data_IF_149816014249
#
_entry.id   IF_149816014249
#
_cell.length_a   1.000
_cell.length_b   1.000
_cell.length_c   1.000
_cell.angle_alpha   90.00
_cell.angle_beta   90.00
_cell.angle_gamma   90.00
#
_symmetry.space_group_name_H-M   'P 1'
#
loop_
_entity.id
_entity.type
_entity.pdbx_description
1 polymer ?
#
# COMPACT_ATOMS: atom_id res chain seq x y z
N UNK A 1 6.58 -10.71 -29.23
CA UNK A 1 5.47 -11.08 -29.72
C UNK A 1 4.97 -12.89 -29.20
N UNK A 2 6.18 -13.39 -29.86
CA UNK A 2 6.65 -15.09 -29.50
C UNK A 2 6.49 -15.86 -28.67
N UNK A 3 7.06 -14.91 -27.01
CA UNK A 3 6.70 -15.52 -25.81
C UNK A 3 5.51 -15.12 -25.19
N UNK A 4 5.31 -14.11 -25.42
CA UNK A 4 3.80 -14.00 -24.42
C UNK A 4 2.33 -15.08 -25.26
N UNK A 5 2.98 -15.55 -26.88
CA UNK A 5 1.78 -16.57 -27.74
C UNK A 5 2.10 -18.18 -27.00
N UNK A 6 3.16 -18.02 -26.53
CA UNK A 6 4.25 -19.03 -25.99
C UNK A 6 3.55 -19.76 -24.53
N UNK A 7 3.42 -18.55 -23.74
CA UNK A 7 2.83 -18.59 -22.56
C UNK A 7 1.07 -18.90 -22.59
N UNK A 8 0.55 -17.64 -23.37
CA UNK A 8 -0.82 -17.79 -23.90
C UNK A 8 -1.42 -19.52 -24.17
N UNK A 9 -0.47 -20.08 -24.65
CA UNK A 9 -0.51 -21.16 -25.65
C UNK A 9 -1.53 -20.93 -26.82
N UNK A 10 -1.61 -22.46 -27.26
CA UNK A 10 -2.87 -22.15 -28.32
C UNK A 10 -4.03 -22.57 -28.15
N UNK A 11 -5.22 -21.29 -28.22
CA UNK A 11 -6.27 -20.63 -27.58
C UNK A 11 -6.49 -20.62 -25.94
N UNK A 12 -5.08 -20.38 -25.28
CA UNK A 12 -5.01 -20.12 -23.88
C UNK A 12 -4.51 -21.29 -23.00
N UNK A 13 -4.32 -22.33 -23.60
CA UNK A 13 -4.50 -24.00 -23.20
C UNK A 13 -3.27 -23.80 -22.25
N UNK A 14 -2.46 -22.92 -22.33
CA UNK A 14 -0.60 -23.18 -21.41
C UNK A 14 -1.56 -22.10 -19.91
N UNK A 15 -1.42 -20.98 -19.93
CA UNK A 15 -2.39 -19.83 -19.26
C UNK A 15 -3.41 -20.55 -18.63
N UNK A 16 -4.66 -20.98 -18.93
CA UNK A 16 -5.71 -22.06 -18.39
C UNK A 16 -5.34 -23.09 -18.04
N UNK A 17 -4.05 -23.76 -18.21
CA UNK A 17 -3.79 -25.10 -17.47
C UNK A 17 -2.51 -24.52 -16.28
N UNK A 18 -2.48 -23.74 -16.31
CA UNK A 18 -1.44 -22.80 -15.17
C UNK A 18 -2.94 -22.27 -14.21
N UNK A 19 -3.82 -21.52 -14.66
CA UNK A 19 -5.25 -20.69 -13.63
C UNK A 19 -5.73 -21.93 -12.90
N UNK A 20 -5.89 -23.42 -14.02
CA UNK A 20 -6.52 -24.30 -12.76
C UNK A 20 -5.55 -24.94 -12.31
N UNK A 21 -4.03 -25.49 -12.54
CA UNK A 21 -3.66 -25.73 -11.75
C UNK A 21 -3.29 -25.32 -10.16
N UNK A 22 -3.10 -24.05 -10.32
CA UNK A 22 -2.56 -23.31 -9.20
C UNK A 22 -3.73 -21.93 -8.02
N UNK A 23 -4.91 -22.16 -9.29
CA UNK A 23 -6.09 -20.67 -8.54
C UNK A 23 -5.70 -19.87 -8.96
N UNK A 24 -4.57 -19.51 -9.59
CA UNK A 24 -4.10 -17.94 -9.96
C UNK A 24 -4.76 -17.19 -10.77
N UNK A 25 -5.18 -16.14 -11.04
CA UNK A 25 -5.31 -15.15 -11.81
C UNK A 25 -3.93 -14.72 -12.36
N UNK A 26 -3.80 -15.11 -13.94
CA UNK A 26 -2.81 -14.46 -14.51
C UNK A 26 -3.37 -13.85 -15.97
N UNK A 27 -2.55 -12.55 -15.55
CA UNK A 27 -3.18 -11.62 -17.12
C UNK A 27 -1.99 -10.61 -17.47
N UNK A 28 -1.42 -10.49 -18.98
CA UNK A 28 -0.34 -10.39 -19.54
C UNK A 28 -0.87 -8.76 -20.04
N UNK A 29 -0.13 -7.44 -19.40
CA UNK A 29 -0.01 -6.47 -19.53
C UNK A 29 0.98 -5.61 -19.89
N UNK A 30 -0.23 -4.56 -20.57
CA UNK A 30 1.15 -3.88 -21.41
C UNK A 30 2.22 -2.86 -20.62
N UNK A 31 3.67 -3.10 -21.09
CA UNK A 31 4.82 -2.40 -20.46
C UNK A 31 5.08 -1.24 -21.05
N UNK A 32 5.31 -0.23 -20.65
CA UNK A 32 6.23 1.01 -21.07
C UNK A 32 6.53 1.07 -22.41
N UNK A 33 7.78 0.61 -22.05
CA UNK A 33 8.51 0.34 -23.40
C UNK A 33 8.04 -1.07 -23.81
N UNK A 34 7.86 -0.82 -25.40
CA UNK A 34 7.28 -1.63 -25.95
C UNK A 34 7.78 -2.96 -26.40
N UNK A 35 9.08 -3.34 -26.02
CA UNK A 35 9.90 -4.29 -26.33
C UNK A 35 9.52 -5.36 -24.97
N UNK A 36 9.31 -4.80 -24.14
CA UNK A 36 8.49 -6.18 -22.63
C UNK A 36 7.17 -6.48 -23.03
N UNK A 37 6.79 -7.01 -21.59
CA UNK A 37 5.36 -7.48 -21.71
C UNK A 37 5.68 -7.75 -20.32
N UNK A 38 4.31 -7.23 -19.16
CA UNK A 38 4.65 -7.59 -17.82
C UNK A 38 3.39 -9.10 -17.67
N UNK A 39 4.16 -9.96 -16.90
CA UNK A 39 2.75 -11.02 -16.74
C UNK A 39 2.49 -11.02 -15.32
N UNK A 40 1.17 -10.37 -14.53
CA UNK A 40 0.37 -10.26 -13.35
C UNK A 40 0.36 -11.61 -13.27
N UNK A 41 0.73 -11.83 -11.72
CA UNK A 41 0.42 -13.44 -11.55
C UNK A 41 -0.18 -13.11 -10.03
N UNK A 42 -1.37 -13.59 -9.68
CA UNK A 42 -2.38 -13.26 -8.92
C UNK A 42 -2.74 -14.29 -7.74
N UNK A 43 -2.51 -14.39 -6.66
CA UNK A 43 -2.81 -15.27 -5.86
C UNK A 43 -2.19 -15.28 -4.39
N UNK A 44 -2.34 -16.08 -3.30
CA UNK A 44 -1.83 -16.73 -2.37
C UNK A 44 -0.18 -16.91 -2.44
N UNK A 45 0.75 -16.50 -1.54
CA UNK A 45 1.84 -17.24 -1.78
C UNK A 45 2.31 -18.15 -2.45
N UNK A 46 1.64 -19.90 -1.80
CA UNK A 46 1.76 -20.76 -2.26
C UNK A 46 1.00 -21.14 -3.97
N UNK A 47 0.04 -20.44 -3.92
CA UNK A 47 -0.89 -20.14 -5.28
C UNK A 47 0.50 -19.53 -6.59
N UNK A 48 0.82 -18.81 -6.03
CA UNK A 48 2.16 -17.99 -6.86
C UNK A 48 3.25 -18.73 -7.02
N UNK A 49 3.77 -18.79 -6.30
CA UNK A 49 4.83 -19.37 -6.09
C UNK A 49 4.65 -21.44 -7.29
N UNK A 50 3.49 -21.90 -7.10
CA UNK A 50 3.21 -22.78 -7.87
C UNK A 50 3.18 -21.91 -9.37
N UNK A 51 2.29 -21.45 -9.68
CA UNK A 51 2.23 -20.87 -10.62
C UNK A 51 3.86 -20.52 -11.17
N UNK A 52 4.61 -20.07 -11.14
CA UNK A 52 5.96 -19.10 -11.36
C UNK A 52 6.77 -20.58 -11.46
N UNK A 53 6.77 -21.55 -11.03
CA UNK A 53 7.78 -22.62 -10.79
C UNK A 53 6.67 -23.46 -12.16
N UNK A 54 5.83 -23.66 -12.72
CA UNK A 54 4.88 -24.24 -13.91
C UNK A 54 5.70 -23.28 -15.38
N UNK A 55 5.52 -21.35 -14.73
CA UNK A 55 5.86 -21.36 -15.93
C UNK A 55 7.69 -20.82 -16.29
N UNK A 56 8.25 -21.37 -15.00
CA UNK A 56 9.93 -21.64 -15.34
C UNK A 56 10.66 -23.00 -15.90
N UNK A 57 9.23 -24.09 -15.75
CA UNK A 57 10.05 -25.12 -16.43
C UNK A 57 8.97 -24.81 -17.71
N UNK A 58 8.26 -24.09 -18.22
CA UNK A 58 7.92 -24.08 -19.77
C UNK A 58 8.89 -22.99 -20.36
N UNK A 59 9.59 -21.82 -19.29
CA UNK A 59 10.55 -21.11 -20.02
C UNK A 59 12.08 -20.97 -19.09
N UNK A 60 12.86 -22.31 -19.36
CA UNK A 60 13.64 -22.65 -18.50
C UNK A 60 15.03 -21.81 -18.66
N UNK A 61 15.63 -21.29 -17.66
CA UNK A 61 16.73 -19.62 -18.13
C UNK A 61 17.71 -19.90 -18.75
N UNK A 62 18.41 -21.20 -19.56
CA UNK A 62 19.39 -21.84 -20.13
C UNK A 62 18.87 -21.45 -21.61
N UNK A 63 17.34 -21.92 -22.33
CA UNK A 63 17.21 -21.42 -23.27
C UNK A 63 15.83 -19.51 -23.78
N UNK A 64 15.91 -19.50 -22.10
CA UNK A 64 14.69 -17.69 -22.22
C UNK A 64 15.41 -17.25 -21.15
N UNK A 65 16.62 -17.21 -21.55
CA UNK A 65 17.49 -15.99 -20.28
C UNK A 65 16.66 -14.61 -20.25
N UNK A 66 16.30 -14.31 -21.47
CA UNK A 66 15.42 -12.97 -21.05
C UNK A 66 14.05 -12.97 -20.62
N UNK A 67 13.42 -14.24 -19.96
CA UNK A 67 12.05 -14.50 -19.18
C UNK A 67 12.83 -13.96 -17.75
N UNK A 68 12.43 -13.25 -17.11
CA UNK A 68 12.59 -12.93 -15.33
C UNK A 68 11.90 -12.92 -15.21
N UNK A 69 11.15 -13.40 -13.70
CA UNK A 69 10.14 -14.31 -12.73
C UNK A 69 10.23 -13.67 -11.35
N UNK A 70 11.30 -11.95 -11.89
CA UNK A 70 11.69 -11.45 -10.81
C UNK A 70 10.06 -10.01 -10.59
N UNK A 71 9.66 -10.08 -9.36
CA UNK A 71 8.49 -9.52 -9.30
C UNK A 71 8.60 -7.77 -9.81
N UNK A 72 8.12 -7.31 -10.44
CA UNK A 72 8.22 -6.42 -11.48
C UNK A 72 7.95 -4.80 -10.21
N UNK A 73 7.34 -5.39 -8.85
CA UNK A 73 7.13 -3.81 -8.38
C UNK A 73 8.01 -4.61 -7.29
N UNK A 74 8.68 -3.98 -6.20
CA UNK A 74 8.89 -4.17 -5.21
C UNK A 74 10.30 -5.08 -4.82
N UNK A 75 11.37 -4.34 -5.35
CA UNK A 75 12.43 -4.73 -4.08
C UNK A 75 12.17 -4.40 -2.70
N UNK A 76 10.85 -5.43 -2.54
CA UNK A 76 11.11 -5.09 -0.40
C UNK A 76 12.11 -5.88 -0.45
N UNK A 77 12.81 -4.67 0.26
CA UNK A 77 14.23 -4.93 0.62
C UNK A 77 14.32 -5.86 1.99
N UNK A 78 14.32 -6.65 1.70
CA UNK A 78 14.61 -7.92 2.67
C UNK A 78 15.36 -6.78 3.68
N UNK A 79 14.67 -7.27 4.85
CA UNK A 79 15.23 -6.20 6.16
C UNK A 79 15.92 -8.04 6.56
N UNK A 80 17.28 -7.93 6.37
CA UNK A 80 17.98 -8.49 6.97
C UNK A 80 19.57 -7.63 6.65
N UNK A 81 19.54 -6.76 7.70
CA UNK A 81 21.12 -6.14 8.12
C UNK A 81 21.59 -5.20 7.31
N UNK A 82 21.70 -4.19 6.87
CA UNK A 82 22.73 -3.47 7.83
C UNK A 82 22.68 -1.62 7.38
N UNK A 83 22.80 -1.00 8.39
CA UNK A 83 23.24 0.38 8.38
C UNK A 83 22.55 1.33 7.67
N UNK A 84 21.32 1.90 7.98
CA UNK A 84 21.36 3.62 7.72
C UNK A 84 19.92 4.36 8.55
N UNK A 85 20.00 5.24 9.09
CA UNK A 85 19.06 5.41 9.71
C UNK A 85 17.53 5.92 9.19
N UNK A 86 16.51 5.40 8.63
CA UNK A 86 15.35 5.58 8.76
C UNK A 86 14.32 5.12 8.56
N UNK A 87 12.83 6.24 8.85
CA UNK A 87 11.55 5.86 9.24
C UNK A 87 10.74 4.44 8.71
N UNK A 88 10.16 3.50 9.99
CA UNK A 88 9.49 2.21 9.28
C UNK A 88 9.31 2.19 8.12
N UNK A 89 10.17 1.54 7.16
CA UNK A 89 9.12 1.09 6.05
C UNK A 89 8.68 -0.33 6.44
N UNK A 90 7.74 -0.48 6.81
CA UNK A 90 7.08 -1.40 7.12
C UNK A 90 5.53 -0.77 6.61
N UNK A 91 5.10 -1.20 5.40
CA UNK A 91 3.63 -0.99 5.32
C UNK A 91 2.56 -1.08 6.76
N UNK A 92 2.51 -0.31 7.15
CA UNK A 92 1.32 0.31 7.86
C UNK A 92 0.53 -0.79 8.33
N UNK A 93 0.66 -1.92 9.09
CA UNK A 93 -0.23 -3.13 8.36
C UNK A 93 -1.86 -2.53 9.79
N UNK A 94 -2.24 -1.90 8.63
CA UNK A 94 -3.68 -1.57 8.95
C UNK A 94 -4.54 -2.72 9.66
N UNK A 95 -4.90 -2.52 11.10
CA UNK A 95 -5.26 -3.54 11.71
C UNK A 95 -6.66 -4.20 11.19
N UNK A 96 -7.68 -3.19 10.22
CA UNK A 96 -8.57 -3.84 9.49
C UNK A 96 -8.35 -3.07 7.93
N UNK A 97 -8.89 -4.28 6.73
CA UNK A 97 -8.86 -3.96 5.47
C UNK A 97 -10.34 -3.75 5.13
N UNK A 98 -11.26 -3.93 6.30
CA UNK A 98 -12.47 -3.51 6.41
C UNK A 98 -12.62 -1.93 6.45
N UNK A 99 -11.52 -1.00 6.86
CA UNK A 99 -11.59 0.22 7.01
C UNK A 99 -10.98 0.85 6.25
N UNK A 100 -10.57 0.42 5.23
CA UNK A 100 -9.60 1.22 4.29
C UNK A 100 -10.94 0.81 2.75
N UNK A 101 -10.66 2.47 2.14
CA UNK A 101 -11.04 2.44 0.99
C UNK A 101 -10.43 1.37 0.11
N UNK A 102 -10.68 0.53 -0.68
CA UNK A 102 -10.41 -0.69 -1.47
C UNK A 102 -10.37 -0.28 -3.37
N UNK A 103 -9.48 -0.46 -3.88
CA UNK A 103 -9.42 -0.60 -5.01
C UNK A 103 -9.70 -1.74 -5.97
N UNK A 104 -10.57 -1.76 -6.86
CA UNK A 104 -11.13 -3.11 -7.56
C UNK A 104 -9.99 -3.35 -8.39
N UNK A 105 -9.18 -4.71 -8.47
CA UNK A 105 -8.56 -4.77 -9.61
C UNK A 105 -9.21 -4.67 -11.00
N UNK A 106 -8.86 -4.08 -12.11
CA UNK A 106 -9.23 -4.06 -13.40
C UNK A 106 -10.06 -2.96 -13.52
N UNK A 107 -10.23 -2.30 -12.65
CA UNK A 107 -11.49 -1.08 -12.62
C UNK A 107 -10.60 0.47 -12.52
N UNK A 108 -10.74 0.95 -13.99
CA UNK A 108 -10.18 2.62 -13.78
C UNK A 108 -10.86 3.25 -13.12
N UNK A 109 -9.94 3.66 -11.55
CA UNK A 109 -10.70 4.76 -11.17
C UNK A 109 -10.32 6.24 -10.93
N UNK A 110 -11.09 6.83 -10.73
CA UNK A 110 -10.54 8.68 -11.33
C UNK A 110 -9.90 8.78 -9.22
N UNK A 111 -8.13 9.04 -9.46
CA UNK A 111 -7.97 9.67 -8.18
C UNK A 111 -7.34 10.76 -8.11
N UNK A 112 -7.38 11.25 -6.87
CA UNK A 112 -6.14 12.51 -6.70
C UNK A 112 -5.37 11.99 -5.62
N UNK A 113 -4.25 12.80 -5.93
CA UNK A 113 -2.97 12.36 -5.19
C UNK A 113 -2.77 13.49 -3.80
N UNK A 114 -3.11 12.94 -2.65
CA UNK A 114 -3.00 13.23 -1.83
C UNK A 114 -1.66 13.55 -1.07
N UNK A 115 -0.76 12.92 -1.09
CA UNK A 115 0.83 12.94 -0.49
C UNK A 115 1.43 12.61 -1.90
N UNK A 116 2.28 13.00 -1.76
CA UNK A 116 3.91 12.25 -3.11
C UNK A 116 5.09 12.48 -2.58
N UNK A 117 5.69 11.57 -2.22
CA UNK A 117 6.52 10.95 -1.66
C UNK A 117 8.47 11.16 -2.54
N UNK A 118 7.40 10.10 -3.38
CA UNK A 118 8.09 9.70 -4.83
C UNK A 118 7.73 8.94 -5.72
N UNK A 119 7.70 8.35 -6.77
CA UNK A 119 7.57 7.01 -7.65
C UNK A 119 7.12 6.01 -6.99
N UNK A 120 7.90 5.68 -6.29
CA UNK A 120 7.67 4.44 -5.26
C UNK A 120 7.01 4.65 -4.10
N UNK A 121 6.27 5.83 -4.06
CA UNK A 121 5.42 5.88 -2.90
C UNK A 121 4.61 7.28 -2.26
N UNK A 122 3.46 6.98 -3.33
CA UNK A 122 2.25 7.92 -3.41
C UNK A 122 1.30 7.42 -2.53
N UNK A 123 0.19 8.32 -2.32
CA UNK A 123 -0.72 8.46 -1.62
C UNK A 123 -2.10 9.16 -2.38
N UNK A 124 -3.12 8.26 -2.74
CA UNK A 124 -4.42 8.80 -3.31
C UNK A 124 -5.18 8.57 -2.52
N UNK A 125 -6.34 9.38 -2.88
CA UNK A 125 -7.89 9.88 -2.59
C UNK A 125 -8.68 8.99 -3.60
N UNK A 126 -9.99 8.88 -3.58
CA UNK A 126 -11.02 8.64 -4.35
C UNK A 126 -12.35 9.57 -4.36
N UNK A 127 -12.02 10.35 -5.27
CA UNK A 127 -13.31 11.43 -5.16
C UNK A 127 -14.20 11.08 -5.19
N UNK A 128 -14.80 10.53 -6.40
CA UNK A 128 -15.64 9.89 -6.67
C UNK A 128 -16.53 8.56 -5.78
N UNK A 129 -15.52 8.55 -4.90
CA UNK A 129 -16.06 7.03 -4.15
C UNK A 129 -17.02 7.63 -3.00
N UNK A 130 -18.15 6.61 -2.98
CA UNK A 130 -19.56 7.42 -1.84
C UNK A 130 -19.01 7.96 -0.61
N UNK A 131 -17.85 7.18 0.48
CA UNK A 131 -17.60 7.68 1.29
C UNK A 131 -16.67 9.42 1.36
N UNK A 132 -16.37 9.38 -0.08
CA UNK A 132 -15.38 10.71 0.36
C UNK A 132 -16.31 11.92 0.71
N UNK A 133 -16.84 12.32 0.01
CA UNK A 133 -18.30 13.49 0.62
C UNK A 133 -18.15 13.32 2.09
N UNK A 134 -18.19 12.50 2.96
CA UNK A 134 -18.15 12.66 4.35
C UNK A 134 -16.94 13.22 4.65
N UNK A 135 -15.30 12.95 4.36
CA UNK A 135 -14.41 12.99 4.79
C UNK A 135 -14.31 14.92 5.37
N UNK A 136 -14.71 15.73 4.91
CA UNK A 136 -15.00 17.15 4.93
C UNK A 136 -15.71 17.13 6.26
N UNK A 137 -16.91 16.48 6.73
CA UNK A 137 -17.89 16.58 7.72
C UNK A 137 -17.07 15.98 8.92
N UNK A 138 -16.23 14.91 9.02
CA UNK A 138 -15.57 14.23 9.84
C UNK A 138 -14.76 15.00 10.36
N UNK A 139 -13.76 15.51 9.31
CA UNK A 139 -12.62 16.36 9.72
C UNK A 139 -13.09 17.49 10.57
N UNK A 140 -14.48 18.35 10.00
CA UNK A 140 -15.31 19.34 11.12
C UNK A 140 -15.62 18.99 12.41
N UNK A 141 -16.15 17.46 12.35
CA UNK A 141 -16.36 17.43 13.64
C UNK A 141 -15.71 16.82 14.81
N UNK A 142 -14.50 16.39 14.36
CA UNK A 142 -12.91 15.96 14.99
C UNK A 142 -12.32 17.05 15.29
N UNK A 143 -12.25 18.27 14.69
CA UNK A 143 -11.82 19.63 14.53
C UNK A 143 -12.18 20.23 16.04
N UNK A 144 -14.05 20.31 15.71
CA UNK A 144 -14.44 20.67 16.84
C UNK A 144 -14.44 19.98 18.44
N UNK A 145 -14.21 18.32 18.19
CA UNK A 145 -14.61 17.99 19.62
C UNK A 145 -13.15 17.51 20.10
N UNK A 146 -12.15 18.20 19.77
CA UNK A 146 -10.57 17.64 19.98
C UNK A 146 -9.95 19.26 20.04
N UNK A 147 -10.62 20.40 19.60
CA UNK A 147 -9.76 21.91 19.21
C UNK A 147 -9.18 21.77 20.97
N UNK A 148 -9.38 21.86 21.82
CA UNK A 148 -8.87 22.16 23.04
C UNK A 148 -7.76 21.04 23.49
N UNK A 149 -7.95 19.85 23.38
CA UNK A 149 -7.14 18.54 23.71
C UNK A 149 -6.99 18.51 25.61
N UNK A 150 -7.40 19.24 26.00
CA UNK A 150 -7.15 19.05 27.35
C UNK A 150 -8.34 17.79 27.96
N UNK A 151 -8.97 18.33 27.71
CA UNK A 151 -10.29 17.20 28.12
C UNK A 151 -10.82 15.54 27.20
N UNK A 152 -10.06 15.38 25.96
CA UNK A 152 -9.86 14.20 25.37
C UNK A 152 -9.00 13.57 26.23
N UNK A 153 -9.11 12.08 25.71
CA UNK A 153 -8.49 11.08 26.14
C UNK A 153 -7.51 10.73 25.56
N UNK A 154 -6.05 10.81 26.97
CA UNK A 154 -4.69 10.38 26.33
C UNK A 154 -4.72 8.76 26.22
N UNK A 155 -4.14 8.20 24.89
CA UNK A 155 -3.70 7.15 24.80
C UNK A 155 -3.31 6.25 26.26
N UNK A 156 -3.71 5.15 26.58
CA UNK A 156 -3.15 4.25 27.17
C UNK A 156 -1.69 3.95 26.63
N UNK A 157 -0.61 4.50 27.99
CA UNK A 157 0.75 3.50 27.96
C UNK A 157 0.95 2.16 28.30
N UNK A 158 1.39 1.74 27.38
CA UNK A 158 2.85 1.57 26.48
C UNK A 158 1.91 1.80 24.92
N UNK A 159 2.36 2.93 23.94
CA UNK A 159 1.02 3.00 23.35
C UNK A 159 1.76 2.31 22.02
N UNK A 160 0.68 0.86 21.95
CA UNK A 160 1.07 0.00 20.87
C UNK A 160 0.75 0.36 19.22
N UNK A 161 2.37 0.02 18.54
CA UNK A 161 2.05 0.00 16.98
C UNK A 161 0.94 -0.63 16.61
N UNK A 162 0.07 0.08 15.85
CA UNK A 162 -1.42 -0.22 14.99
C UNK A 162 -2.23 0.01 16.10
N UNK A 163 -2.06 1.26 16.87
CA UNK A 163 -3.13 1.85 17.54
C UNK A 163 -4.12 3.18 16.58
N UNK A 164 -4.78 3.00 16.74
CA UNK A 164 -5.59 3.84 15.56
C UNK A 164 -6.26 4.84 16.55
N UNK A 165 -5.62 6.44 16.37
CA UNK A 165 -5.69 7.18 17.04
C UNK A 165 -6.25 8.70 16.30
N UNK A 166 -6.04 9.85 17.15
CA UNK A 166 -6.12 11.14 16.37
C UNK A 166 -4.77 11.68 16.54
N UNK A 167 -4.15 12.59 15.72
CA UNK A 167 -3.16 13.34 16.35
C UNK A 167 -3.07 15.00 15.72
N UNK A 168 -2.58 15.64 16.73
CA UNK A 168 -2.84 17.28 16.35
C UNK A 168 -1.26 17.57 15.32
N UNK A 169 -1.87 18.44 14.30
CA UNK A 169 -0.05 18.38 13.19
C UNK A 169 -0.91 19.84 12.67
N UNK A 170 0.15 21.15 12.95
CA UNK A 170 -0.35 22.46 12.57
C UNK A 170 -1.83 22.86 13.14
N UNK A 171 -1.50 22.61 13.93
CA UNK A 171 -3.38 23.05 14.76
C UNK A 171 -4.59 22.19 14.57
N UNK A 172 -3.84 21.37 12.95
CA UNK A 172 -5.49 20.52 13.07
C UNK A 172 -5.38 19.20 13.61
N UNK A 173 -6.77 18.69 13.84
CA UNK A 173 -6.67 17.03 14.49
C UNK A 173 -7.20 16.15 13.23
N UNK A 174 -6.50 15.34 13.14
CA UNK A 174 -5.97 14.18 12.12
C UNK A 174 -6.39 12.70 12.40
N UNK A 175 -7.12 11.40 11.93
CA UNK A 175 -6.84 10.44 11.92
C UNK A 175 -5.93 10.39 11.77
N UNK A 176 -5.06 8.92 12.69
CA UNK A 176 -3.81 8.72 12.09
C UNK A 176 -3.44 7.25 13.07
N UNK A 177 -2.37 6.68 12.72
CA UNK A 177 -2.15 5.24 13.11
C UNK A 177 -0.72 4.94 13.55
N UNK A 178 -0.33 5.00 14.93
CA UNK A 178 0.74 4.69 15.61
C UNK A 178 1.24 3.29 14.65
N UNK A 179 2.59 3.74 13.87
CA UNK A 179 3.73 2.37 13.46
C UNK A 179 4.85 2.29 14.85
N UNK A 180 4.79 2.81 15.55
CA UNK A 180 6.05 2.71 16.79
C UNK A 180 6.59 3.92 16.95
N UNK A 181 7.80 3.91 18.20
CA UNK A 181 8.41 4.96 18.31
C UNK A 181 9.13 5.33 17.38
N UNK A 182 9.68 6.71 17.43
CA UNK A 182 10.21 7.48 17.00
C UNK A 182 12.28 7.72 17.08
N UNK A 183 12.88 8.17 16.24
CA UNK A 183 14.14 8.06 16.77
C UNK A 183 14.13 8.68 18.23
N UNK A 184 13.38 9.99 18.61
CA UNK A 184 13.04 10.98 19.27
C UNK A 184 12.63 10.31 20.69
N UNK A 185 12.96 10.81 22.06
CA UNK A 185 12.25 9.84 22.89
C UNK A 185 11.07 10.73 23.35
N UNK A 186 10.29 9.96 23.21
CA UNK A 186 8.38 10.69 23.33
C UNK A 186 7.92 11.25 22.46
N UNK A 187 8.50 10.69 21.41
CA UNK A 187 7.63 10.65 19.66
C UNK A 187 7.26 9.56 19.50
N UNK A 188 6.53 9.73 18.34
CA UNK A 188 5.65 8.01 17.42
C UNK A 188 6.13 8.58 16.11
N UNK A 189 6.16 7.57 14.82
CA UNK A 189 5.76 7.52 13.95
C UNK A 189 4.31 7.38 13.86
N UNK A 190 4.03 8.20 12.87
CA UNK A 190 2.46 8.33 12.34
C UNK A 190 2.00 8.53 11.37
N UNK A 191 0.92 7.08 10.49
CA UNK A 191 0.41 6.84 9.52
C UNK A 191 -0.55 8.38 9.35
N UNK A 192 -0.27 8.92 8.73
CA UNK A 192 -2.02 9.95 8.26
C UNK A 192 -3.07 9.29 7.39
N UNK A 193 -4.18 8.72 8.17
CA UNK A 193 -4.91 7.55 7.87
C UNK A 193 -5.67 8.20 6.55
N UNK A 194 -6.00 9.46 6.32
CA UNK A 194 -7.22 10.23 4.87
C UNK A 194 -6.16 10.93 4.53
N UNK A 195 -5.03 11.04 4.65
CA UNK A 195 -3.77 12.00 3.74
C UNK A 195 -3.08 11.15 3.22
N UNK A 196 -2.68 10.35 3.90
CA UNK A 196 -1.21 9.12 3.55
C UNK A 196 0.10 9.76 4.07
N UNK A 197 0.77 9.67 4.04
CA UNK A 197 2.31 9.89 4.42
C UNK A 197 2.56 9.34 5.97
N UNK A 198 3.89 8.96 6.43
CA UNK A 198 4.46 9.30 7.88
C UNK A 198 5.08 10.25 8.56
N UNK A 199 4.94 10.76 9.28
CA UNK A 199 5.25 11.99 10.22
C UNK A 199 5.60 11.48 11.68
N UNK A 200 6.75 11.96 12.30
CA UNK A 200 6.80 11.72 13.78
C UNK A 200 5.99 12.93 14.68
N UNK A 201 5.30 12.70 15.41
CA UNK A 201 4.74 13.26 16.58
C UNK A 201 4.95 13.07 17.71
N UNK A 202 4.90 13.79 18.59
CA UNK A 202 4.81 14.00 20.24
C UNK A 202 3.62 12.92 20.88
N UNK A 203 4.14 11.81 21.70
CA UNK A 203 3.15 11.45 22.48
C UNK A 203 1.97 12.27 23.18
N UNK A 204 2.14 13.81 23.18
CA UNK A 204 1.19 14.72 23.96
C UNK A 204 0.34 14.96 22.66
N UNK A 205 0.94 15.15 22.02
CA UNK A 205 0.10 15.48 20.20
C UNK A 205 -1.24 14.05 20.17
N UNK A 206 -0.86 12.97 21.06
CA UNK A 206 -1.89 12.21 20.50
C UNK A 206 -3.00 11.75 21.17
N UNK A 207 -4.14 11.41 20.61
CA UNK A 207 -5.20 11.16 21.73
C UNK A 207 -6.84 9.64 21.22
N UNK A 208 -7.14 9.54 22.44
CA UNK A 208 -7.96 8.14 21.99
C UNK A 208 -8.90 8.84 20.55
N UNK A 209 -9.35 8.08 19.64
CA UNK A 209 -10.17 8.22 18.90
C UNK A 209 -11.43 7.71 18.86
N UNK A 210 -12.82 8.53 18.76
CA UNK A 210 -14.00 8.34 19.21
C UNK A 210 -14.16 6.93 18.27
N UNK A 211 -14.80 6.32 18.70
CA UNK A 211 -15.28 4.66 17.61
C UNK A 211 -16.36 5.44 16.58
N UNK A 212 -17.23 6.02 16.69
CA UNK A 212 -18.02 6.86 15.87
C UNK A 212 -16.78 7.30 14.53
N UNK A 213 -15.92 7.73 14.86
CA UNK A 213 -14.99 8.31 13.84
C UNK A 213 -14.67 7.43 13.29
N UNK A 214 -14.54 5.90 13.50
CA UNK A 214 -14.26 4.76 12.52
C UNK A 214 -14.61 4.14 11.33
N UNK A 215 -16.35 4.73 11.79
CA UNK A 215 -17.19 4.37 10.78
C UNK A 215 -17.01 4.81 9.49
N UNK A 216 -16.41 5.83 8.76
CA UNK A 216 -15.71 6.26 7.50
C UNK A 216 -14.85 5.66 7.35
N UNK A 217 -14.45 4.92 6.00
CA UNK A 217 -13.27 4.30 6.01
C UNK A 217 -12.20 5.36 5.88
N UNK A 218 -11.00 4.90 6.05
CA UNK A 218 -9.62 5.62 5.52
C UNK A 218 -9.40 6.27 4.27
N UNK A 219 -9.63 7.06 3.60
CA UNK A 219 -9.46 7.89 2.41
C UNK A 219 -8.35 7.12 1.66
N UNK A 220 -7.32 7.81 2.54
CA UNK A 220 -5.88 7.81 1.50
C UNK A 220 -4.94 6.10 1.58
N UNK A 221 -5.10 5.92 0.28
CA UNK A 221 -4.54 4.28 -0.32
C UNK A 221 -3.03 4.72 -0.62
N UNK A 222 -2.22 4.09 -0.15
CA UNK A 222 -0.64 3.89 -0.49
C UNK A 222 -0.63 3.23 -1.50
N UNK A 223 0.17 3.99 -2.62
CA UNK A 223 0.25 3.70 -4.29
C UNK A 223 1.88 3.64 -5.06
N UNK A 224 2.18 3.28 -5.91
CA UNK A 224 3.27 3.21 -6.55
C UNK A 224 2.90 3.51 -8.01
N UNK A 225 4.04 3.91 -8.82
CA UNK A 225 3.93 4.11 -9.81
C UNK A 225 4.48 2.76 -10.79
N UNK A 226 3.67 2.01 -11.45
CA UNK A 226 4.43 1.23 -11.88
C UNK A 226 4.99 0.99 -13.60
N UNK A 227 6.20 0.12 -13.72
CA UNK A 227 6.51 0.52 -15.15
C UNK A 227 7.87 1.55 -14.62
N UNK A 228 7.95 1.92 -13.80
CA UNK A 228 9.47 2.96 -13.61
C UNK A 228 10.07 2.57 -12.52
N UNK A 229 11.67 2.93 -12.40
CA UNK A 229 12.80 3.45 -11.73
C UNK A 229 13.45 4.31 -11.10
N UNK A 230 14.25 5.39 -10.44
CA UNK A 230 15.02 5.78 -10.43
C UNK A 230 15.71 5.53 -11.49
N UNK A 231 16.37 6.89 -11.99
CA UNK A 231 17.67 6.41 -12.78
C UNK A 231 18.63 6.41 -12.25
N UNK A 232 19.18 6.54 -10.76
CA UNK A 232 20.50 5.96 -10.04
C UNK A 232 19.87 4.90 -9.52
N UNK A 233 18.63 4.39 -9.57
CA UNK A 233 18.79 3.22 -8.66
C UNK A 233 18.48 2.83 -7.14
N UNK A 234 17.97 4.23 -6.86
CA UNK A 234 17.87 4.92 -5.83
C UNK A 234 16.50 5.15 -5.24
#
# INVERSE_FOLDING_TARGET
QTLVGRLIGRKGAFVNKIKACTDTTIVVCAHRNRRFKICSVEGTKQQVDAALKMIREQFPVNRYPDVTLEQVASKSQNFNNRNNNTKPQQQPILNSPAMQVSLTAGVVVEVQASTVVSGGELWMQQPLHPSFSSLNRLNTCINLNYADGSTTPQIPQPIQSGTVCVCQVDGQWLRCQVLGNSENEGENYVLLLDIGGVISVSDTSLRQIRFDYLTLPFQASQCLLSGIEPLDGK
#
